data_IF_303857419632
#
_entry.id   IF_303857419632
#
_cell.length_a   1.000
_cell.length_b   1.000
_cell.length_c   1.000
_cell.angle_alpha   90.00
_cell.angle_beta   90.00
_cell.angle_gamma   90.00
#
_symmetry.space_group_name_H-M   'P 1'
#
loop_
_entity.id
_entity.type
_entity.pdbx_description
1 polymer ?
#
# COMPACT_ATOMS: atom_id res chain seq x y z
N UNK A 1 -50.48 27.38 15.03
CA UNK A 1 -50.02 27.37 16.05
C UNK A 1 -48.78 28.19 15.61
N UNK A 2 -48.14 29.19 16.29
CA UNK A 2 -46.85 30.27 16.50
C UNK A 2 -46.07 29.42 16.78
N UNK A 3 -45.22 28.42 16.01
CA UNK A 3 -43.88 27.91 16.37
C UNK A 3 -43.22 28.73 17.02
N UNK A 4 -42.72 30.35 16.27
CA UNK A 4 -41.33 31.06 16.84
C UNK A 4 -41.44 31.38 18.01
N UNK A 5 -42.82 31.42 18.58
CA UNK A 5 -42.82 31.84 20.21
C UNK A 5 -42.47 31.04 21.21
N UNK A 6 -42.56 29.89 20.91
CA UNK A 6 -41.85 28.44 22.01
C UNK A 6 -40.48 28.80 22.32
N UNK A 7 -39.97 29.09 23.37
CA UNK A 7 -38.54 29.49 23.50
C UNK A 7 -37.77 27.82 23.59
N UNK A 8 -38.40 26.84 23.98
CA UNK A 8 -37.72 25.68 23.72
C UNK A 8 -37.58 25.21 22.07
N UNK A 9 -38.30 25.47 21.46
CA UNK A 9 -38.16 25.19 19.73
C UNK A 9 -37.35 26.09 19.14
N UNK A 10 -37.14 27.82 19.97
CA UNK A 10 -35.46 28.42 19.75
C UNK A 10 -34.40 27.86 20.02
N UNK A 11 -34.87 27.29 21.06
CA UNK A 11 -33.81 26.86 21.43
C UNK A 11 -33.00 25.10 20.88
N UNK A 12 -33.75 24.54 20.45
CA UNK A 12 -33.48 23.70 19.26
C UNK A 12 -33.08 24.02 17.78
N UNK A 13 -33.45 25.35 17.42
CA UNK A 13 -33.00 25.72 16.37
C UNK A 13 -31.32 26.43 16.53
N UNK A 14 -31.41 27.24 17.74
CA UNK A 14 -30.35 27.63 18.04
C UNK A 14 -28.91 26.29 17.92
N UNK A 15 -29.03 25.22 18.92
CA UNK A 15 -28.05 23.98 18.85
C UNK A 15 -27.96 23.27 17.78
N UNK A 16 -28.95 23.11 16.86
CA UNK A 16 -29.44 22.69 15.45
C UNK A 16 -28.09 23.61 14.52
N UNK A 17 -28.24 25.19 14.81
CA UNK A 17 -26.82 25.83 13.91
C UNK A 17 -25.77 25.85 14.59
N UNK A 18 -25.93 25.26 15.47
CA UNK A 18 -24.31 24.70 16.14
C UNK A 18 -23.95 23.73 15.91
N UNK A 19 -24.71 22.78 15.53
CA UNK A 19 -24.04 21.40 15.27
C UNK A 19 -23.59 21.85 13.77
N UNK A 20 -24.44 22.35 12.88
CA UNK A 20 -24.23 22.72 11.32
C UNK A 20 -22.82 23.02 11.19
N UNK A 21 -22.81 24.27 12.20
CA UNK A 21 -21.25 25.30 11.73
C UNK A 21 -20.25 24.37 12.35
N UNK A 22 -20.25 23.47 13.95
CA UNK A 22 -19.13 22.51 13.90
C UNK A 22 -19.04 21.49 13.29
N UNK A 23 -19.94 21.25 11.92
CA UNK A 23 -19.53 20.19 10.72
C UNK A 23 -18.95 20.86 9.79
N UNK A 24 -19.27 22.21 9.56
CA UNK A 24 -18.59 22.49 8.43
C UNK A 24 -17.14 23.46 8.88
N UNK A 25 -16.95 23.77 10.30
CA UNK A 25 -16.08 24.03 10.63
C UNK A 25 -14.83 22.75 10.87
N UNK A 26 -15.37 21.61 11.06
CA UNK A 26 -14.05 20.71 11.58
C UNK A 26 -14.95 19.16 10.63
N UNK A 27 -14.65 19.30 9.62
CA UNK A 27 -15.42 17.82 8.81
C UNK A 27 -14.51 16.42 9.16
N UNK A 28 -13.54 16.62 9.78
CA UNK A 28 -12.84 15.39 10.49
C UNK A 28 -13.00 14.87 11.82
N UNK A 29 -14.37 15.47 12.66
CA UNK A 29 -14.66 15.10 13.51
C UNK A 29 -16.71 15.27 13.58
N UNK A 30 -16.93 15.30 12.54
CA UNK A 30 -18.14 15.34 11.84
C UNK A 30 -18.99 13.81 12.39
N UNK A 31 -18.90 12.62 11.98
CA UNK A 31 -18.98 11.30 12.66
C UNK A 31 -19.40 11.83 14.19
N UNK A 32 -18.67 11.88 15.00
CA UNK A 32 -18.54 12.74 16.19
C UNK A 32 -19.75 13.47 16.83
N UNK A 33 -19.65 14.59 16.07
CA UNK A 33 -20.82 16.06 16.18
C UNK A 33 -21.92 15.08 15.96
N UNK A 34 -22.16 14.52 14.90
CA UNK A 34 -24.03 13.57 14.75
C UNK A 34 -23.68 12.54 16.07
N UNK A 35 -22.85 11.99 16.23
CA UNK A 35 -23.37 10.96 17.60
C UNK A 35 -23.93 11.68 18.74
N UNK A 36 -23.26 12.94 19.06
CA UNK A 36 -23.09 13.93 20.11
C UNK A 36 -24.77 14.32 19.89
N UNK A 37 -24.82 15.07 18.46
CA UNK A 37 -26.30 15.49 18.66
C UNK A 37 -27.10 14.61 18.99
N UNK A 38 -27.42 13.49 18.06
CA UNK A 38 -28.15 12.14 18.82
C UNK A 38 -28.28 12.35 20.58
N UNK A 39 -27.53 12.21 21.25
CA UNK A 39 -27.76 12.24 22.41
C UNK A 39 -28.12 14.14 22.77
N UNK A 40 -27.89 14.81 22.63
CA UNK A 40 -28.32 15.96 22.89
C UNK A 40 -29.91 16.33 22.52
N UNK A 41 -30.25 16.09 20.98
CA UNK A 41 -31.70 15.89 20.55
C UNK A 41 -32.49 15.07 21.22
N UNK A 42 -32.20 13.38 21.58
CA UNK A 42 -32.76 12.54 22.37
C UNK A 42 -33.07 13.09 23.75
N UNK A 43 -31.87 13.58 24.65
CA UNK A 43 -32.20 13.92 25.76
C UNK A 43 -32.82 15.31 25.46
N UNK A 44 -33.42 16.19 24.85
CA UNK A 44 -33.82 17.39 24.97
C UNK A 44 -35.64 16.79 24.84
N UNK A 45 -35.98 15.61 23.67
CA UNK A 45 -37.04 15.34 23.12
C UNK A 45 -37.46 14.52 24.69
N UNK A 46 -36.77 13.78 25.27
CA UNK A 46 -36.91 13.16 26.66
C UNK A 46 -37.30 14.17 27.84
N UNK A 47 -36.64 14.83 28.22
CA UNK A 47 -37.12 16.46 28.86
C UNK A 47 -38.54 16.77 28.67
N UNK A 48 -38.78 17.06 27.47
CA UNK A 48 -40.37 17.95 27.02
C UNK A 48 -40.86 17.00 26.64
N UNK A 49 -41.90 17.25 26.91
CA UNK A 49 -43.28 16.07 27.00
C UNK A 49 -44.28 16.41 26.02
N UNK A 50 -43.40 17.65 25.17
CA UNK A 50 -45.00 18.05 24.05
C UNK A 50 -44.54 17.28 23.18
N UNK A 51 -45.41 17.13 22.24
CA UNK A 51 -45.95 16.22 20.89
C UNK A 51 -44.75 16.85 19.70
N UNK A 52 -44.73 18.27 19.36
CA UNK A 52 -44.59 18.95 18.64
C UNK A 52 -42.98 19.51 18.59
N UNK A 53 -42.37 19.20 19.99
CA UNK A 53 -40.90 19.54 19.77
C UNK A 53 -40.40 18.17 19.81
N UNK A 54 -40.81 17.02 20.10
CA UNK A 54 -40.43 15.66 19.68
C UNK A 54 -40.86 15.56 18.04
N UNK A 55 -41.35 15.22 17.53
CA UNK A 55 -41.59 16.24 16.36
C UNK A 55 -40.22 16.96 15.58
N UNK A 56 -40.36 18.10 16.09
CA UNK A 56 -39.15 19.35 15.48
C UNK A 56 -37.91 18.51 15.72
N UNK A 57 -37.30 17.91 16.92
CA UNK A 57 -36.35 16.92 16.73
C UNK A 57 -35.33 16.16 16.06
N UNK A 58 -36.80 14.75 15.76
CA UNK A 58 -36.56 14.12 14.37
C UNK A 58 -36.02 14.95 13.48
N UNK A 59 -37.41 16.07 12.91
CA UNK A 59 -36.82 16.67 11.94
C UNK A 59 -35.44 17.10 11.85
N UNK A 60 -35.18 17.90 12.63
CA UNK A 60 -33.68 18.69 12.61
C UNK A 60 -32.89 18.21 12.76
N UNK A 61 -32.67 16.11 13.17
CA UNK A 61 -31.78 15.38 13.67
C UNK A 61 -31.81 15.04 11.82
N UNK A 62 -32.75 14.64 11.24
CA UNK A 62 -32.36 13.93 9.82
C UNK A 62 -31.97 15.26 8.93
N UNK A 63 -32.23 16.43 9.04
CA UNK A 63 -31.93 17.54 8.18
C UNK A 63 -30.54 18.00 8.85
N UNK A 64 -29.66 17.92 9.93
CA UNK A 64 -28.38 17.66 9.79
C UNK A 64 -27.64 16.61 9.33
N UNK A 65 -28.15 15.36 9.20
CA UNK A 65 -27.72 13.80 8.79
C UNK A 65 -27.87 14.42 7.06
N UNK A 66 -28.68 14.73 6.65
CA UNK A 66 -28.79 15.12 5.59
C UNK A 66 -27.92 16.22 4.59
N UNK A 67 -27.54 17.13 6.00
CA UNK A 67 -26.75 18.45 5.17
C UNK A 67 -25.39 17.92 5.66
N UNK A 68 -24.80 16.87 6.68
CA UNK A 68 -23.62 16.14 7.06
C UNK A 68 -23.19 15.16 5.57
N UNK A 69 -24.14 14.26 4.91
CA UNK A 69 -24.00 13.85 4.34
C UNK A 69 -23.78 14.64 2.49
N UNK A 70 -24.12 16.10 2.39
CA UNK A 70 -24.00 16.74 1.46
C UNK A 70 -22.84 17.39 1.33
N UNK A 71 -22.08 17.75 2.87
CA UNK A 71 -21.19 18.85 3.11
C UNK A 71 -20.14 17.73 3.01
N UNK A 72 -19.67 16.54 3.57
CA UNK A 72 -18.43 15.80 3.93
C UNK A 72 -18.47 14.70 2.85
N UNK A 73 -19.82 14.35 2.23
CA UNK A 73 -19.74 13.12 1.33
C UNK A 73 -19.84 12.14 2.03
N UNK A 74 -20.07 10.91 1.16
CA UNK A 74 -20.35 9.76 1.74
C UNK A 74 -19.27 8.69 1.60
N UNK A 75 -18.86 8.06 2.66
CA UNK A 75 -17.46 7.27 2.33
C UNK A 75 -18.25 5.70 2.01
N UNK A 76 -18.17 5.32 0.86
CA UNK A 76 -18.92 4.17 0.01
C UNK A 76 -17.83 3.29 0.24
N UNK A 77 -18.08 1.86 0.57
CA UNK A 77 -17.70 0.76 0.22
C UNK A 77 -16.87 0.00 -1.34
N UNK A 78 -16.14 -0.48 -1.71
CA UNK A 78 -15.96 -0.35 -2.92
C UNK A 78 -16.93 -0.86 -3.77
N UNK A 79 -18.33 -1.83 -2.96
CA UNK A 79 -19.21 -2.50 -3.75
C UNK A 79 -20.21 -1.35 -4.19
N UNK A 80 -19.87 0.37 -4.09
CA UNK A 80 -20.62 1.50 -4.12
C UNK A 80 -19.61 2.16 -5.10
N UNK A 81 -18.14 2.34 -4.84
CA UNK A 81 -17.66 2.96 -5.07
C UNK A 81 -16.68 2.80 -6.46
N UNK A 82 -16.86 1.62 -7.21
CA UNK A 82 -16.35 1.25 -7.80
C UNK A 82 -14.80 0.83 -7.97
N UNK A 83 -14.29 -0.91 -7.74
CA UNK A 83 -13.20 -0.92 -7.50
C UNK A 83 -13.10 -2.32 -8.07
N UNK A 84 -11.30 -2.75 -7.89
CA UNK A 84 -11.32 -4.64 -8.35
C UNK A 84 -10.96 -5.12 -7.18
N UNK A 85 -11.16 -6.46 -7.23
CA UNK A 85 -10.69 -7.19 -6.47
C UNK A 85 -10.19 -8.37 -7.05
N UNK A 86 -8.52 -8.18 -6.76
CA UNK A 86 -7.92 -9.38 -7.21
C UNK A 86 -7.82 -10.28 -6.38
N UNK A 87 -8.06 -11.91 -6.62
CA UNK A 87 -8.14 -12.82 -5.26
C UNK A 87 -6.48 -13.64 -5.79
N UNK A 88 -5.43 -13.70 -4.53
CA UNK A 88 -4.56 -14.12 -4.44
C UNK A 88 -4.38 -15.72 -3.81
N UNK A 89 -4.73 -16.75 -4.23
CA UNK A 89 -4.76 -17.87 -4.51
C UNK A 89 -3.61 -18.47 -3.45
N UNK A 90 -3.39 -18.77 -2.51
CA UNK A 90 -2.24 -20.08 -2.69
C UNK A 90 -2.07 -21.40 -2.35
N UNK A 91 -0.81 -21.60 -2.96
CA UNK A 91 -0.97 -23.22 -3.66
C UNK A 91 -1.52 -24.17 -2.69
N UNK A 92 -1.13 -23.89 -1.47
CA UNK A 92 -1.59 -25.22 -0.58
C UNK A 92 -2.02 -24.34 0.70
N UNK A 93 -2.91 -24.86 1.90
CA UNK A 93 -3.72 -24.34 2.78
C UNK A 93 -2.95 -23.72 3.89
N UNK A 94 -2.61 -22.98 4.46
CA UNK A 94 -1.63 -21.90 5.55
C UNK A 94 -2.13 -22.18 7.22
N UNK A 95 -1.35 -22.19 7.82
CA UNK A 95 -2.12 -21.83 9.40
C UNK A 95 -2.62 -19.82 9.35
N UNK A 96 -3.09 -20.04 10.59
CA UNK A 96 -3.55 -18.63 10.46
C UNK A 96 -2.09 -17.72 10.93
N UNK A 97 -1.42 -18.09 11.46
CA UNK A 97 0.20 -17.25 11.52
C UNK A 97 0.66 -17.32 10.48
N UNK A 98 0.89 -18.34 9.45
CA UNK A 98 1.17 -17.46 8.17
C UNK A 98 0.36 -16.97 7.76
N UNK A 99 -0.70 -17.19 7.58
CA UNK A 99 -1.46 -16.52 6.69
C UNK A 99 -1.72 -14.91 6.91
N UNK A 100 -1.40 -14.52 8.53
CA UNK A 100 -1.25 -13.21 9.16
C UNK A 100 0.31 -12.97 8.22
N UNK A 101 1.12 -13.24 8.30
CA UNK A 101 2.61 -13.01 7.93
C UNK A 101 2.31 -12.50 5.95
N UNK A 102 1.63 -13.58 5.28
CA UNK A 102 1.23 -13.40 3.63
C UNK A 102 0.76 -11.86 3.62
N UNK A 103 -0.48 -11.52 4.62
CA UNK A 103 -1.24 -10.78 4.38
C UNK A 103 -0.34 -9.24 4.90
N UNK A 104 0.32 -9.17 5.74
CA UNK A 104 1.12 -8.16 6.03
C UNK A 104 2.24 -8.25 5.04
N UNK A 105 3.15 -9.06 4.30
CA UNK A 105 4.10 -8.79 3.41
C UNK A 105 3.27 -8.36 2.33
N UNK A 106 2.03 -8.74 1.81
CA UNK A 106 1.11 -7.85 0.68
C UNK A 106 1.44 -6.33 1.22
N UNK A 107 0.40 -6.25 2.43
CA UNK A 107 0.29 -4.82 2.85
C UNK A 107 1.60 -3.87 3.08
N UNK A 108 2.74 -4.51 3.07
CA UNK A 108 4.03 -3.66 2.71
C UNK A 108 4.69 -3.48 1.70
N UNK A 109 4.60 -4.65 0.80
CA UNK A 109 4.93 -4.36 -1.04
C UNK A 109 3.79 -2.91 -1.30
N UNK A 110 2.40 -3.09 -1.26
CA UNK A 110 1.46 -2.29 -2.06
C UNK A 110 1.28 -0.77 -0.94
N UNK A 111 1.99 -0.77 0.03
CA UNK A 111 2.06 0.69 0.54
C UNK A 111 3.54 1.00 0.35
N UNK A 112 4.61 0.13 -0.02
CA UNK A 112 6.08 0.91 0.06
C UNK A 112 5.67 1.68 -2.13
N UNK A 113 4.31 1.18 -2.71
CA UNK A 113 4.17 1.33 -4.38
C UNK A 113 3.35 2.87 -3.84
N UNK A 114 3.02 3.81 -2.79
CA UNK A 114 2.49 4.43 -2.73
C UNK A 114 0.24 4.24 -2.64
N UNK A 115 0.31 2.70 -2.50
CA UNK A 115 -1.24 2.27 -2.84
C UNK A 115 -1.57 2.16 -1.57
N UNK A 116 -1.68 3.21 -0.65
CA UNK A 116 -2.40 3.40 0.80
C UNK A 116 -4.14 3.28 0.80
N UNK A 117 -4.54 3.21 0.04
CA UNK A 117 -6.21 3.14 -0.14
C UNK A 117 -6.91 1.68 -0.68
N UNK A 118 -5.78 0.35 -0.79
CA UNK A 118 -5.92 -0.55 -0.83
C UNK A 118 -5.83 -1.82 0.16
N UNK A 119 -6.94 -2.19 0.42
CA UNK A 119 -7.18 -3.54 1.65
C UNK A 119 -6.48 -4.79 1.17
N UNK A 120 -6.48 -5.38 2.45
CA UNK A 120 -6.02 -6.49 2.11
C UNK A 120 -6.34 -7.15 3.35
N UNK A 121 -6.99 -9.02 2.97
CA UNK A 121 -7.38 -9.13 3.78
C UNK A 121 -7.53 -10.83 3.60
N UNK A 122 -7.33 -11.84 4.53
CA UNK A 122 -7.40 -13.62 4.19
C UNK A 122 -8.94 -13.64 4.09
N UNK A 123 -9.30 -14.43 3.08
CA UNK A 123 -10.73 -15.44 2.90
C UNK A 123 -10.13 -16.69 4.11
N UNK A 124 -10.72 -17.30 4.55
CA UNK A 124 -10.58 -18.91 5.01
C UNK A 124 -8.78 -19.18 5.29
N UNK A 125 -8.46 -19.86 4.61
CA UNK A 125 -6.97 -20.45 4.71
C UNK A 125 -6.30 -20.53 3.16
N UNK A 126 -6.55 -20.58 2.47
CA UNK A 126 -6.33 -21.01 1.02
C UNK A 126 -5.96 -19.79 0.44
N UNK A 127 -7.22 -18.35 0.72
CA UNK A 127 -7.41 -17.00 -0.22
C UNK A 127 -6.60 -15.71 0.60
N UNK A 128 -5.85 -15.03 0.01
CA UNK A 128 -6.13 -13.23 0.44
C UNK A 128 -6.79 -12.56 -0.66
N UNK A 129 -7.64 -11.67 -0.67
CA UNK A 129 -7.99 -10.52 -1.44
C UNK A 129 -7.25 -9.55 -0.91
N UNK A 130 -7.32 -8.42 -2.73
CA UNK A 130 -6.46 -7.79 -2.84
C UNK A 130 -7.83 -6.56 -2.97
N UNK A 131 -8.30 -5.68 -2.73
CA UNK A 131 -9.14 -4.78 -2.88
C UNK A 131 -8.72 -3.44 -3.78
N UNK A 132 -8.50 -2.54 -4.89
CA UNK A 132 -8.29 -1.48 -4.80
C UNK A 132 -9.57 -0.53 -5.28
N UNK A 133 -9.68 0.46 -4.81
CA UNK A 133 -10.90 1.38 -5.02
C UNK A 133 -10.08 2.17 -6.33
N UNK A 134 -9.69 1.20 -7.71
CA UNK A 134 -9.41 2.09 -8.33
C UNK A 134 -10.10 1.04 -9.96
N UNK A 135 -10.39 1.97 -10.94
CA UNK A 135 -11.09 1.28 -12.12
C UNK A 135 -9.79 1.46 -13.53
N UNK A 136 -8.35 1.84 -12.71
CA UNK A 136 -7.60 2.07 -13.81
C UNK A 136 -7.00 0.99 -13.54
N UNK A 137 -6.80 0.43 -15.40
CA UNK A 137 -6.57 -0.73 -15.92
C UNK A 137 -5.18 -0.53 -15.93
N UNK A 138 -4.20 0.21 -16.18
CA UNK A 138 -2.98 0.49 -15.93
C UNK A 138 -2.36 0.20 -14.87
N UNK A 139 -3.03 0.63 -13.58
CA UNK A 139 -2.53 0.55 -12.14
C UNK A 139 -3.14 -0.51 -11.44
N UNK A 140 -4.46 -1.62 -12.20
CA UNK A 140 -4.61 -2.84 -11.75
C UNK A 140 -3.16 -3.51 -12.42
N UNK A 141 -3.12 -3.37 -13.42
CA UNK A 141 -1.89 -4.30 -14.11
C UNK A 141 -0.79 -4.16 -13.37
N UNK A 142 -0.04 -3.23 -13.01
CA UNK A 142 0.58 -2.52 -12.38
C UNK A 142 0.63 -3.54 -11.14
N UNK A 143 -0.34 -3.48 -10.07
CA UNK A 143 -0.59 -4.31 -9.10
C UNK A 143 -0.48 -5.67 -9.02
N UNK A 144 -1.25 -6.29 -10.22
CA UNK A 144 -1.16 -8.03 -10.79
C UNK A 144 0.66 -8.24 -10.67
N UNK A 145 0.82 -7.13 -11.61
CA UNK A 145 2.89 -7.67 -11.68
C UNK A 145 3.15 -7.59 -10.14
N UNK A 146 3.22 -7.09 -9.42
CA UNK A 146 4.16 -6.57 -8.20
C UNK A 146 3.51 -7.90 -7.03
N UNK A 147 2.28 -8.26 -7.30
CA UNK A 147 1.65 -9.45 -6.81
C UNK A 147 2.07 -10.81 -7.11
N UNK A 148 2.48 -10.79 -8.09
CA UNK A 148 2.61 -12.00 -8.95
C UNK A 148 4.27 -12.36 -8.56
N UNK A 149 5.17 -11.34 -8.33
CA UNK A 149 6.79 -11.58 -8.28
C UNK A 149 6.66 -12.00 -6.59
N UNK A 150 7.94 -13.01 -6.39
CA UNK A 150 8.35 -12.84 -5.12
C UNK A 150 9.01 -12.30 -4.46
N UNK A 151 9.31 -11.56 -5.70
CA UNK A 151 11.16 -10.52 -5.52
C UNK A 151 12.25 -10.83 -4.56
N UNK A 152 12.43 -11.93 -4.90
CA UNK A 152 13.66 -12.82 -4.52
C UNK A 152 15.09 -11.99 -5.45
N UNK A 153 15.39 -11.08 -4.38
CA UNK A 153 17.21 -10.56 -5.21
C UNK A 153 18.05 -11.83 -4.63
N UNK A 154 19.35 -11.47 -5.79
CA UNK A 154 20.37 -12.59 -5.87
C UNK A 154 21.39 -11.90 -6.37
N UNK A 155 22.56 -11.81 -5.73
CA UNK A 155 23.81 -11.21 -6.53
C UNK A 155 24.80 -12.45 -6.71
N UNK A 156 25.55 -12.85 -7.77
CA UNK A 156 26.37 -14.11 -7.99
C UNK A 156 27.56 -13.55 -8.80
N UNK A 157 29.00 -13.80 -8.14
CA UNK A 157 29.85 -13.58 -8.62
C UNK A 157 30.84 -15.06 -8.87
N UNK A 158 31.35 -15.34 -10.11
CA UNK A 158 31.79 -16.00 -10.62
C UNK A 158 30.91 -18.26 -10.14
N UNK A 159 29.86 -17.64 -10.34
CA UNK A 159 29.21 -18.47 -10.14
C UNK A 159 28.33 -19.33 -8.50
N UNK A 160 29.26 -18.33 -7.45
CA UNK A 160 28.78 -18.11 -6.28
C UNK A 160 27.98 -17.21 -5.53
N UNK A 161 26.86 -17.14 -4.79
CA UNK A 161 26.16 -16.80 -4.13
C UNK A 161 26.82 -15.72 -3.33
N UNK A 162 27.06 -14.40 -3.75
CA UNK A 162 27.90 -13.20 -3.35
C UNK A 162 27.08 -12.26 -2.31
N UNK A 163 25.78 -12.43 -2.67
CA UNK A 163 24.63 -11.00 -1.68
C UNK A 163 23.27 -11.58 -2.26
N UNK A 164 22.38 -11.30 -0.66
CA UNK A 164 21.04 -11.88 -0.86
C UNK A 164 20.36 -10.93 -0.60
N UNK A 165 19.08 -10.54 -1.02
CA UNK A 165 17.98 -9.61 -0.46
C UNK A 165 17.80 -9.55 1.07
N UNK A 166 18.17 -10.71 1.77
CA UNK A 166 17.95 -10.22 3.44
C UNK A 166 19.07 -9.45 3.80
N UNK A 167 20.01 -9.01 3.45
CA UNK A 167 21.09 -8.04 3.76
C UNK A 167 20.69 -6.83 3.05
N UNK A 168 19.89 -6.64 2.82
CA UNK A 168 19.36 -5.07 1.96
C UNK A 168 18.90 -4.21 3.27
N UNK A 169 19.33 -2.66 3.30
CA UNK A 169 18.61 -2.11 4.12
C UNK A 169 17.23 -1.70 3.01
N UNK A 170 16.06 -1.53 3.55
CA UNK A 170 14.82 -1.36 3.24
C UNK A 170 15.02 0.08 2.50
N UNK A 171 15.26 0.71 3.72
CA UNK A 171 15.09 2.42 3.71
C UNK A 171 16.29 2.79 2.75
N UNK A 172 17.31 2.15 2.19
CA UNK A 172 18.44 2.87 1.24
C UNK A 172 18.01 2.47 -0.10
N UNK A 173 16.79 1.99 -0.21
CA UNK A 173 17.04 1.16 -2.13
C UNK A 173 16.22 3.10 -2.24
N UNK A 174 17.23 3.10 -3.06
CA UNK A 174 16.80 4.98 -4.23
C UNK A 174 17.24 4.39 -5.49
N UNK A 175 16.31 5.27 -6.33
CA UNK A 175 17.02 6.08 -8.30
C UNK A 175 18.04 6.30 -7.91
N UNK A 176 19.22 5.52 -8.07
CA UNK A 176 20.47 6.13 -8.61
C UNK A 176 20.13 7.23 -9.56
N UNK A 177 21.25 8.16 -9.35
CA UNK A 177 21.15 9.90 -9.63
C UNK A 177 21.51 10.00 -10.96
N UNK A 178 21.21 11.03 -11.63
CA UNK A 178 21.64 11.68 -12.93
C UNK A 178 22.97 11.42 -12.95
N UNK A 179 24.21 11.76 -12.47
CA UNK A 179 25.21 12.22 -12.07
C UNK A 179 26.36 10.84 -12.02
N UNK A 180 25.64 10.17 -11.44
CA UNK A 180 25.75 8.41 -11.09
C UNK A 180 25.65 7.62 -12.33
N UNK A 181 24.36 7.63 -12.93
CA UNK A 181 24.26 7.27 -14.54
C UNK A 181 24.91 7.47 -15.50
N UNK A 182 24.89 8.63 -15.54
CA UNK A 182 25.97 9.37 -16.53
C UNK A 182 27.26 8.93 -16.67
N UNK A 183 28.04 8.15 -15.31
CA UNK A 183 29.52 7.46 -15.15
C UNK A 183 29.47 5.88 -15.79
N UNK A 184 28.41 5.28 -15.90
CA UNK A 184 27.94 4.08 -15.73
C UNK A 184 27.22 3.71 -17.71
N UNK A 185 26.44 4.98 -17.98
CA UNK A 185 26.21 4.39 -19.51
C UNK A 185 24.80 4.08 -19.43
N UNK A 186 23.97 3.98 -18.07
CA UNK A 186 22.37 3.46 -17.84
C UNK A 186 21.66 4.34 -17.87
N UNK A 187 20.70 4.17 -18.41
CA UNK A 187 19.64 4.86 -18.07
C UNK A 187 18.89 4.99 -16.88
N UNK A 188 18.32 3.89 -16.30
CA UNK A 188 18.29 4.64 -14.97
C UNK A 188 18.83 3.20 -14.12
N UNK A 189 18.86 3.02 -12.56
CA UNK A 189 19.75 2.38 -11.73
C UNK A 189 19.33 2.20 -10.42
N UNK A 190 19.44 1.25 -9.53
CA UNK A 190 18.89 1.68 -8.02
C UNK A 190 20.06 1.49 -7.47
N UNK A 191 20.22 2.13 -6.45
CA UNK A 191 21.19 2.20 -5.10
C UNK A 191 20.59 1.41 -4.12
N UNK A 192 21.45 0.48 -3.65
CA UNK A 192 21.09 0.03 -1.70
C UNK A 192 22.51 0.12 -0.84
N UNK A 193 21.98 -0.21 0.40
CA UNK A 193 23.23 -0.22 1.44
C UNK A 193 22.56 -1.60 1.69
N UNK A 194 24.08 -2.25 2.09
CA UNK A 194 23.88 -3.67 2.76
C UNK A 194 24.34 -3.78 4.05
N UNK A 195 24.20 -4.61 5.16
CA UNK A 195 24.43 -5.12 6.32
C UNK A 195 26.01 -5.22 6.26
N UNK A 196 26.79 -5.21 7.52
CA UNK A 196 27.99 -5.87 7.59
C UNK A 196 28.30 -7.43 6.99
N UNK A 197 27.18 -8.45 7.27
CA UNK A 197 27.38 -9.37 6.83
C UNK A 197 27.50 -9.97 5.26
N UNK A 198 26.27 -9.18 5.04
CA UNK A 198 26.30 -9.27 3.44
C UNK A 198 27.34 -8.43 2.57
N UNK A 199 27.85 -7.34 3.23
CA UNK A 199 29.05 -7.14 2.55
C UNK A 199 30.19 -8.01 3.08
N UNK A 200 30.98 -8.80 4.18
CA UNK A 200 32.03 -9.48 4.25
C UNK A 200 31.45 -10.64 3.50
N UNK A 201 30.36 -11.37 2.91
CA UNK A 201 30.00 -12.59 1.84
C UNK A 201 30.66 -11.91 0.92
N UNK A 202 29.71 -10.30 0.72
CA UNK A 202 30.52 -9.91 -1.01
C UNK A 202 31.75 -9.91 -1.24
N UNK A 203 32.65 -9.37 -0.28
CA UNK A 203 33.91 -9.40 -0.55
C UNK A 203 34.95 -10.52 -0.85
N UNK A 204 34.44 -11.47 -0.14
CA UNK A 204 34.91 -12.90 0.10
C UNK A 204 34.88 -13.49 -0.98
N UNK A 205 33.47 -13.42 -1.91
CA UNK A 205 33.03 -13.87 -3.02
C UNK A 205 33.62 -13.41 -4.44
N UNK A 206 33.89 -11.84 -4.03
CA UNK A 206 34.87 -10.68 -5.21
C UNK A 206 36.11 -10.91 -5.04
N UNK A 207 36.82 -11.64 -3.69
CA UNK A 207 38.54 -11.19 -3.75
C UNK A 207 39.28 -11.81 -4.47
N UNK A 208 39.86 -11.30 -5.08
CA UNK A 208 41.08 -11.87 -6.26
C UNK A 208 40.04 -11.78 -7.47
N UNK A 209 38.84 -11.57 -7.80
CA UNK A 209 37.93 -11.63 -8.88
C UNK A 209 38.00 -10.12 -9.41
N UNK A 210 39.34 -9.04 -9.76
CA UNK A 210 39.07 -7.90 -10.53
C UNK A 210 38.98 -8.47 -11.66
N UNK A 211 37.47 -7.27 -12.01
CA UNK A 211 37.05 -7.09 -14.05
C UNK A 211 35.70 -8.27 -13.49
N UNK A 212 35.45 -9.12 -12.50
CA UNK A 212 34.29 -10.49 -12.74
C UNK A 212 33.43 -9.78 -13.23
N UNK A 213 32.08 -9.85 -13.76
CA UNK A 213 30.57 -9.61 -13.76
C UNK A 213 30.09 -9.80 -12.50
N UNK A 214 29.42 -9.11 -11.68
CA UNK A 214 28.07 -9.35 -11.11
C UNK A 214 26.68 -9.54 -11.37
N UNK A 215 26.93 -10.78 -11.37
CA UNK A 215 25.48 -10.84 -12.14
C UNK A 215 24.20 -10.20 -11.22
N UNK A 216 23.18 -9.71 -11.47
CA UNK A 216 21.67 -9.74 -10.32
C UNK A 216 21.16 -10.39 -10.85
N UNK A 217 20.17 -11.01 -10.16
CA UNK A 217 19.05 -11.45 -10.26
C UNK A 217 17.54 -10.97 -9.42
N UNK A 218 16.40 -11.10 -10.00
CA UNK A 218 15.01 -10.75 -9.09
C UNK A 218 14.77 -12.11 -9.21
N UNK A 219 13.60 -12.39 -8.60
CA UNK A 219 12.69 -13.87 -9.17
C UNK A 219 13.89 -15.02 -9.68
N UNK A 220 15.39 -15.37 -9.44
CA UNK A 220 16.31 -16.22 -10.54
C UNK A 220 15.44 -17.56 -10.49
N UNK A 221 15.10 -17.86 -11.66
CA UNK A 221 14.08 -19.49 -11.53
C UNK A 221 15.21 -20.22 -11.03
N UNK A 222 14.96 -21.39 -10.39
CA UNK A 222 15.98 -22.37 -9.41
C UNK A 222 15.71 -23.55 -9.99
N UNK A 223 15.06 -23.94 -11.02
CA UNK A 223 14.47 -24.80 -12.03
C UNK A 223 14.64 -25.01 -13.33
N UNK A 224 15.57 -24.05 -13.45
CA UNK A 224 15.95 -24.38 -15.16
C UNK A 224 17.45 -23.49 -15.58
N UNK A 225 18.02 -24.59 -16.27
CA UNK A 225 19.53 -23.77 -16.43
C UNK A 225 19.36 -22.91 -17.75
N UNK A 226 19.99 -22.19 -17.87
CA UNK A 226 20.16 -20.98 -18.49
C UNK A 226 21.54 -21.21 -19.39
N UNK A 227 21.18 -21.61 -21.06
CA UNK A 227 21.95 -21.37 -21.70
C UNK A 227 22.47 -20.20 -22.38
N UNK A 228 23.87 -19.90 -22.31
CA UNK A 228 24.13 -18.82 -23.35
C UNK A 228 25.29 -19.47 -24.46
N UNK A 229 25.24 -19.24 -25.74
CA UNK A 229 26.15 -19.31 -26.64
C UNK A 229 27.86 -18.53 -25.74
N UNK A 230 28.79 -19.23 -25.51
CA UNK A 230 30.36 -18.25 -25.21
C UNK A 230 30.09 -17.12 -25.64
N UNK A 231 29.75 -17.23 -27.03
CA UNK A 231 30.09 -15.82 -27.72
C UNK A 231 29.29 -14.73 -27.48
N UNK A 232 28.24 -15.00 -27.22
CA UNK A 232 27.21 -14.16 -26.56
C UNK A 232 27.64 -13.56 -25.57
N UNK A 233 27.48 -14.64 -24.43
CA UNK A 233 28.19 -13.85 -23.35
C UNK A 233 29.07 -13.08 -23.27
N UNK A 234 30.26 -13.10 -24.32
CA UNK A 234 31.67 -12.78 -24.14
C UNK A 234 31.18 -11.07 -24.70
N UNK A 235 30.00 -11.00 -25.88
CA UNK A 235 29.89 -9.39 -26.06
C UNK A 235 28.70 -9.04 -25.48
N UNK A 236 28.31 -9.56 -24.35
CA UNK A 236 27.63 -8.82 -23.31
C UNK A 236 28.90 -8.20 -21.81
N UNK A 237 29.78 -8.85 -21.99
CA UNK A 237 30.81 -8.52 -21.20
C UNK A 237 31.40 -7.59 -21.49
N UNK A 238 32.02 -6.90 -20.73
CA UNK A 238 32.98 -5.64 -20.61
C UNK A 238 34.39 -5.95 -21.31
N UNK A 239 35.14 -5.03 -22.04
CA UNK A 239 36.16 -5.29 -22.80
C UNK A 239 37.14 -6.14 -22.06
N UNK A 240 36.98 -5.13 -20.69
CA UNK A 240 38.44 -5.47 -19.66
C UNK A 240 37.70 -6.85 -18.75
N UNK A 241 37.08 -7.31 -19.06
CA UNK A 241 36.23 -8.13 -17.90
C UNK A 241 37.06 -9.20 -17.30
N UNK A 242 37.84 -9.43 -15.95
CA UNK A 242 38.42 -10.89 -16.02
C UNK A 242 38.22 -11.92 -16.21
N UNK A 243 36.25 -12.63 -16.27
CA UNK A 243 36.01 -13.51 -16.84
C UNK A 243 36.58 -14.11 -17.87
N UNK A 244 36.31 -12.68 -18.99
CA UNK A 244 37.07 -13.55 -20.38
C UNK A 244 38.52 -14.30 -20.59
N UNK A 245 39.11 -13.92 -19.57
CA UNK A 245 40.48 -14.52 -19.65
C UNK A 245 40.21 -15.74 -18.72
N UNK A 246 39.29 -16.15 -18.86
CA UNK A 246 39.07 -17.44 -17.81
C UNK A 246 38.21 -18.74 -18.41
N UNK A 247 37.56 -18.04 -19.23
CA UNK A 247 36.82 -18.58 -19.98
C UNK A 247 37.59 -19.09 -21.88
N UNK A 248 38.15 -20.20 -21.08
CA UNK A 248 39.11 -20.82 -22.20
C UNK A 248 38.37 -21.91 -22.44
N UNK A 249 37.87 -21.97 -23.87
CA UNK A 249 37.54 -23.44 -24.75
C UNK A 249 38.42 -24.73 -24.72
#
# INVERSE_FOLDING_TARGET
MEFYKDRKFLLMILIFVLFISGICLYPAVSGLLLILALFVFGALCLFWKEPHLKLAGLVLLVLLALANIGLNGMKFGIDFSGGTRIPVLLEQSVDQTTMNELVQAIKKRVSVLGLTEVKVYAIGNTQINVEIPSSDEERIRFIEDVLAHQGVYMGVVDGKVAITGGHIFSTSITATTADQLTRSGAAWGVSFSVDREGAEQFADAAFGKADYPVYMYLDRPMDADIFYTEEQLKSAMSPDSGEKETLKS
#
